data_IF_920225467087
#
_entry.id   IF_920225467087
#
_cell.length_a   1.000
_cell.length_b   1.000
_cell.length_c   1.000
_cell.angle_alpha   90.00
_cell.angle_beta   90.00
_cell.angle_gamma   90.00
#
_symmetry.space_group_name_H-M   'P 1'
#
loop_
_entity.id
_entity.type
_entity.pdbx_description
1 polymer ?
#
# COMPACT_ATOMS: atom_id res chain seq x y z
N UNK A 1 19.54 31.08 26.35
CA UNK A 1 19.26 29.89 26.33
C UNK A 1 17.36 29.96 26.58
N UNK A 2 16.89 29.69 25.19
CA UNK A 2 15.29 29.71 25.06
C UNK A 2 14.91 28.53 26.26
N UNK A 3 13.95 28.97 26.71
CA UNK A 3 12.98 27.79 27.42
C UNK A 3 12.56 26.84 26.70
N UNK A 4 12.79 25.56 27.17
CA UNK A 4 12.03 24.33 26.45
C UNK A 4 10.84 24.13 26.77
N UNK A 5 10.06 24.45 25.84
CA UNK A 5 8.80 24.23 26.00
C UNK A 5 8.27 22.82 26.30
N UNK A 6 7.96 22.64 27.54
CA UNK A 6 7.47 21.58 28.53
C UNK A 6 6.17 21.64 27.84
N UNK A 7 5.58 20.71 26.57
CA UNK A 7 4.52 20.48 26.72
C UNK A 7 3.50 20.65 24.93
N UNK A 8 3.06 19.60 24.68
CA UNK A 8 2.06 20.01 22.87
C UNK A 8 0.82 20.54 23.66
N UNK A 9 0.79 21.62 22.86
CA UNK A 9 -0.42 22.50 23.07
C UNK A 9 -1.52 22.15 22.53
N UNK A 10 -2.56 22.27 22.94
CA UNK A 10 -4.02 21.75 22.24
C UNK A 10 -4.37 21.91 21.20
N UNK A 11 -3.64 22.52 20.50
CA UNK A 11 -3.94 22.94 18.42
C UNK A 11 -2.90 22.25 17.75
N UNK A 12 -1.75 21.72 18.55
CA UNK A 12 -0.88 21.13 18.57
C UNK A 12 -1.13 20.05 18.25
N UNK A 13 -1.81 19.40 19.22
CA UNK A 13 -2.44 18.13 19.47
C UNK A 13 -3.41 17.55 18.71
N UNK A 14 -4.34 18.52 18.51
CA UNK A 14 -5.61 17.84 17.45
C UNK A 14 -4.75 18.39 15.95
N UNK A 15 -3.79 18.99 15.60
CA UNK A 15 -3.47 19.01 14.19
C UNK A 15 -2.58 17.62 14.08
N UNK A 16 -1.56 17.58 14.98
CA UNK A 16 -0.80 16.30 14.71
C UNK A 16 -1.62 14.54 15.13
N UNK A 17 -3.23 14.95 15.69
CA UNK A 17 -4.21 13.92 15.59
C UNK A 17 -4.70 13.68 14.50
N UNK A 18 -5.22 15.17 13.85
CA UNK A 18 -5.80 15.06 12.32
C UNK A 18 -4.45 14.91 11.40
N UNK A 19 -3.08 14.81 11.42
CA UNK A 19 -2.45 14.39 10.73
C UNK A 19 -2.13 13.17 10.42
N UNK A 20 -2.41 11.79 11.54
CA UNK A 20 -2.07 10.78 11.88
C UNK A 20 -3.29 10.23 11.02
N UNK A 21 -4.91 10.39 11.42
CA UNK A 21 -6.11 9.90 10.94
C UNK A 21 -5.62 10.30 9.39
N UNK A 22 -5.91 11.62 8.89
CA UNK A 22 -5.72 11.53 7.26
C UNK A 22 -4.55 11.08 6.54
N UNK A 23 -3.40 10.57 7.38
CA UNK A 23 -2.34 9.86 6.52
C UNK A 23 -2.59 8.31 6.71
N UNK A 24 -3.07 8.07 7.85
CA UNK A 24 -3.87 6.56 7.68
C UNK A 24 -4.61 6.66 6.69
N UNK A 25 -5.66 7.11 6.76
CA UNK A 25 -7.13 6.64 5.49
C UNK A 25 -6.58 7.15 4.52
N UNK A 26 -6.32 7.78 4.06
CA UNK A 26 -5.65 8.25 2.38
C UNK A 26 -4.67 6.73 1.63
N UNK A 27 -3.98 6.78 2.81
CA UNK A 27 -2.86 5.25 2.63
C UNK A 27 -3.75 4.09 2.34
N UNK A 28 -4.08 3.16 3.64
CA UNK A 28 -5.02 2.44 3.55
C UNK A 28 -5.93 2.06 2.36
N UNK A 29 -7.00 2.91 2.48
CA UNK A 29 -7.97 2.92 1.66
C UNK A 29 -7.34 3.11 -0.01
N UNK A 30 -6.41 3.48 -0.44
CA UNK A 30 -5.91 3.02 -1.71
C UNK A 30 -5.06 2.13 -1.92
N UNK A 31 -4.58 1.38 -0.68
CA UNK A 31 -3.86 0.07 -0.66
C UNK A 31 -5.23 -1.15 -1.00
N UNK A 32 -6.19 -1.07 -0.05
CA UNK A 32 -7.44 -1.59 -0.15
C UNK A 32 -7.76 -1.42 -1.46
N UNK A 33 -8.25 -0.60 -2.14
CA UNK A 33 -8.87 -0.37 -3.61
C UNK A 33 -7.68 -0.94 -4.58
N UNK A 34 -6.66 -0.84 -4.53
CA UNK A 34 -5.82 -1.79 -5.25
C UNK A 34 -5.28 -3.24 -5.20
N UNK A 35 -5.60 -3.93 -3.87
CA UNK A 35 -6.14 -5.30 -3.30
C UNK A 35 -7.42 -5.80 -3.94
N UNK A 36 -8.62 -4.93 -4.20
CA UNK A 36 -9.59 -5.54 -5.03
C UNK A 36 -9.18 -5.54 -6.15
N UNK A 37 -8.58 -4.30 -6.54
CA UNK A 37 -8.33 -4.05 -8.33
C UNK A 37 -7.91 -5.24 -8.53
N UNK A 38 -6.57 -5.86 -8.14
CA UNK A 38 -5.74 -6.92 -8.47
C UNK A 38 -5.98 -8.04 -7.85
N UNK A 39 -6.87 -8.52 -7.26
CA UNK A 39 -7.71 -9.87 -7.10
C UNK A 39 -8.69 -9.98 -8.04
N UNK A 40 -8.76 -8.66 -8.96
CA UNK A 40 -9.77 -9.00 -10.56
C UNK A 40 -9.17 -9.14 -11.41
N UNK A 41 -8.03 -7.90 -11.91
CA UNK A 41 -7.45 -8.43 -13.20
C UNK A 41 -5.72 -8.86 -12.89
N UNK A 42 -5.40 -9.83 -13.42
CA UNK A 42 -3.85 -10.42 -13.55
C UNK A 42 -3.06 -9.83 -13.94
N UNK A 43 -3.09 -8.81 -13.03
CA UNK A 43 -1.68 -9.12 -12.61
C UNK A 43 -0.30 -8.49 -13.34
N UNK A 44 -0.48 -7.28 -14.16
CA UNK A 44 -0.08 -6.93 -15.06
C UNK A 44 -0.09 -4.90 -15.09
N UNK A 45 -0.90 -4.51 -14.75
CA UNK A 45 -1.18 -3.45 -14.78
C UNK A 45 -0.25 -1.91 -14.04
N UNK A 46 -0.31 -2.56 -12.48
CA UNK A 46 -0.13 -1.28 -11.33
C UNK A 46 1.14 -1.36 -10.59
N UNK A 47 2.16 -2.37 -10.97
CA UNK A 47 2.91 -2.61 -9.98
C UNK A 47 3.99 -1.27 -10.58
N UNK A 48 3.96 -0.45 -12.02
CA UNK A 48 4.91 0.17 -12.47
C UNK A 48 5.23 1.25 -11.74
N UNK A 49 4.85 1.57 -10.08
CA UNK A 49 5.34 2.69 -9.06
C UNK A 49 6.19 2.62 -8.34
N UNK A 50 6.18 0.92 -8.56
CA UNK A 50 7.53 0.57 -7.27
C UNK A 50 9.16 1.05 -8.36
N UNK A 51 9.69 1.45 -6.84
CA UNK A 51 11.30 1.96 -7.40
C UNK A 51 11.86 0.43 -8.28
N UNK A 52 11.53 0.62 -9.41
CA UNK A 52 11.96 -0.33 -10.10
C UNK A 52 13.24 0.23 -11.21
N UNK A 53 14.64 0.21 -10.09
CA UNK A 53 15.16 0.01 -10.90
C UNK A 53 15.92 -1.17 -11.80
N UNK A 54 16.36 -1.54 -13.00
CA UNK A 54 16.32 -2.64 -13.36
C UNK A 54 18.36 -3.41 -12.65
N UNK A 55 19.02 -2.73 -11.46
CA UNK A 55 19.62 -2.79 -11.11
C UNK A 55 20.21 -3.80 -10.02
N UNK A 56 18.51 -4.03 -9.58
CA UNK A 56 18.24 -4.79 -8.32
C UNK A 56 17.37 -5.54 -8.39
N UNK A 57 16.61 -5.50 -9.45
CA UNK A 57 15.22 -6.30 -10.05
C UNK A 57 15.84 -7.64 -11.16
N UNK A 58 15.23 -8.46 -11.04
CA UNK A 58 16.07 -9.72 -12.01
C UNK A 58 14.79 -9.95 -12.75
N UNK A 59 13.50 -9.90 -12.15
CA UNK A 59 12.47 -10.39 -13.09
C UNK A 59 11.78 -8.87 -13.52
N UNK A 60 10.65 -8.98 -14.44
CA UNK A 60 10.54 -7.82 -14.86
C UNK A 60 9.21 -7.35 -14.06
N UNK A 61 10.04 -5.40 -13.97
CA UNK A 61 9.30 -4.73 -12.98
C UNK A 61 7.87 -4.95 -13.05
N UNK A 62 7.54 -4.91 -14.47
CA UNK A 62 6.09 -4.32 -14.85
C UNK A 62 5.13 -5.65 -14.48
N UNK A 63 5.58 -6.28 -13.97
CA UNK A 63 4.91 -7.77 -13.98
C UNK A 63 4.29 -7.92 -12.47
N UNK A 64 3.13 -8.05 -12.10
CA UNK A 64 3.14 -8.68 -10.80
C UNK A 64 3.63 -10.06 -10.38
N UNK A 65 4.67 -10.39 -9.74
CA UNK A 65 4.64 -11.76 -9.66
C UNK A 65 5.18 -12.14 -8.31
N UNK A 66 4.43 -12.74 -7.55
CA UNK A 66 4.19 -12.74 -6.13
C UNK A 66 4.88 -13.64 -5.49
N UNK A 67 5.51 -14.88 -6.11
CA UNK A 67 6.80 -15.69 -5.82
C UNK A 67 8.09 -14.87 -6.11
N UNK A 68 7.96 -13.77 -6.63
CA UNK A 68 9.27 -13.16 -6.42
C UNK A 68 9.72 -12.70 -5.61
N UNK A 69 9.48 -12.68 -4.25
CA UNK A 69 9.95 -12.49 -2.97
C UNK A 69 9.60 -13.45 -2.30
N UNK A 70 9.11 -14.93 -2.60
CA UNK A 70 8.97 -16.17 -1.19
C UNK A 70 10.24 -16.54 -1.71
N UNK A 71 10.28 -17.16 0.20
CA UNK A 71 11.85 -17.88 -0.36
C UNK A 71 13.02 -17.86 -0.54
N UNK A 72 14.09 -18.41 0.54
CA UNK A 72 15.43 -18.09 0.23
C UNK A 72 15.96 -18.26 -1.24
N UNK A 73 15.42 -18.72 -1.99
CA UNK A 73 16.07 -18.73 -3.53
C UNK A 73 15.09 -18.23 -4.52
N UNK A 74 14.24 -17.33 -4.10
CA UNK A 74 13.52 -16.62 -5.28
C UNK A 74 14.42 -15.70 -5.58
N UNK A 75 14.12 -15.01 -6.90
CA UNK A 75 15.26 -14.24 -7.60
C UNK A 75 15.30 -12.85 -6.98
N UNK A 76 14.14 -12.45 -6.57
CA UNK A 76 14.32 -10.75 -5.69
C UNK A 76 14.24 -11.21 -4.42
N UNK A 77 14.30 -12.43 -3.62
CA UNK A 77 13.89 -12.47 -2.16
C UNK A 77 15.34 -11.66 -1.28
N UNK A 78 16.75 -11.34 -1.74
CA UNK A 78 17.72 -11.13 -1.06
C UNK A 78 17.96 -9.61 -1.20
N UNK A 79 17.20 -8.49 -1.79
CA UNK A 79 17.12 -7.30 -2.13
C UNK A 79 17.61 -6.37 -0.56
N UNK A 80 18.65 -5.60 -0.94
CA UNK A 80 18.98 -4.62 0.15
C UNK A 80 17.77 -4.37 0.55
N UNK A 81 17.42 -4.04 2.27
CA UNK A 81 15.98 -3.76 2.67
C UNK A 81 15.66 -1.91 1.91
N UNK A 82 16.66 -1.06 1.66
CA UNK A 82 16.28 -0.12 0.90
C UNK A 82 15.87 -0.04 -0.44
N UNK A 83 15.70 -1.01 -1.25
CA UNK A 83 15.26 -1.57 -2.58
C UNK A 83 14.03 -1.40 -2.50
N UNK A 84 12.75 -2.17 -1.66
CA UNK A 84 11.62 -1.94 -1.57
C UNK A 84 11.11 -1.75 -0.16
N UNK A 85 10.91 0.07 -0.11
CA UNK A 85 10.97 0.85 1.37
C UNK A 85 9.06 1.44 1.08
N UNK A 86 8.22 0.66 1.25
CA UNK A 86 6.90 1.30 0.77
C UNK A 86 6.30 2.39 2.21
N UNK A 87 7.42 2.30 3.22
CA UNK A 87 7.14 3.01 4.51
C UNK A 87 8.11 4.42 4.57
N UNK A 88 9.07 4.49 4.14
CA UNK A 88 10.35 5.61 3.38
C UNK A 88 11.70 4.60 4.43
N UNK A 89 12.48 5.50 4.73
CA UNK A 89 13.52 5.00 5.83
C UNK A 89 14.18 6.83 6.76
N UNK A 90 15.37 5.84 7.61
CA UNK A 90 15.72 6.77 8.40
C UNK A 90 14.86 7.81 9.26
N UNK A 91 15.15 8.79 9.82
CA UNK A 91 14.42 9.18 10.86
C UNK A 91 12.86 10.03 10.51
N UNK A 92 12.52 9.88 9.74
CA UNK A 92 11.28 10.34 8.31
C UNK A 92 10.45 9.10 8.00
N UNK A 93 10.90 7.67 8.81
CA UNK A 93 9.81 6.22 8.15
C UNK A 93 8.62 6.75 8.88
N UNK A 94 7.49 5.84 8.42
CA UNK A 94 6.33 6.10 8.29
C UNK A 94 6.34 5.87 9.70
N UNK A 95 5.74 6.52 10.66
CA UNK A 95 5.22 6.46 11.81
C UNK A 95 3.76 5.50 12.25
N UNK A 96 3.51 5.27 11.36
CA UNK A 96 2.33 3.80 11.33
C UNK A 96 2.31 2.89 10.73
N UNK A 97 3.76 2.42 10.33
CA UNK A 97 4.38 1.20 9.61
C UNK A 97 3.48 -0.01 10.31
N UNK A 98 3.80 -0.24 11.66
CA UNK A 98 3.36 -1.73 12.52
C UNK A 98 2.00 -1.56 11.92
N UNK A 99 1.04 -0.35 12.33
CA UNK A 99 -0.19 -0.71 12.15
C UNK A 99 -1.00 -0.59 10.88
N UNK A 100 -0.57 -0.10 10.02
CA UNK A 100 -0.67 -0.15 8.45
C UNK A 100 -0.13 -2.09 8.09
N UNK A 101 0.73 -2.49 8.63
CA UNK A 101 0.69 -3.67 8.07
C UNK A 101 -0.10 -4.94 8.83
N UNK A 102 -0.54 -4.56 10.46
CA UNK A 102 -1.60 -5.36 10.70
C UNK A 102 -3.07 -5.36 10.02
N UNK A 103 -3.26 -3.69 10.03
CA UNK A 103 -4.63 -3.49 9.20
C UNK A 103 -4.82 -4.15 8.21
N UNK A 104 -3.79 -4.20 7.28
CA UNK A 104 -3.23 -4.93 5.43
C UNK A 104 -3.49 -6.78 6.07
N UNK A 105 -3.03 -7.13 6.64
CA UNK A 105 -3.07 -8.64 7.33
C UNK A 105 -4.46 -8.94 7.48
N UNK A 106 -5.06 -8.37 8.61
CA UNK A 106 -5.98 -8.51 8.71
C UNK A 106 -7.18 -8.29 7.68
N UNK A 107 -7.42 -7.52 7.11
CA UNK A 107 -8.38 -7.18 6.16
C UNK A 107 -7.96 -8.04 4.88
N UNK A 108 -7.16 -8.56 4.28
CA UNK A 108 -6.66 -9.37 3.72
C UNK A 108 -7.34 -10.92 3.79
N UNK A 109 -7.18 -11.44 5.00
CA UNK A 109 -7.29 -12.66 5.71
C UNK A 109 -9.13 -12.59 5.26
N UNK A 110 -9.40 -11.73 6.29
CA UNK A 110 -11.18 -11.32 6.38
C UNK A 110 -11.53 -11.18 4.50
N UNK A 111 -11.31 -10.63 3.86
CA UNK A 111 -11.67 -10.70 2.43
C UNK A 111 -11.73 -12.03 2.06
N UNK A 112 -10.09 -13.17 2.15
CA UNK A 112 -10.24 -14.12 1.30
C UNK A 112 -10.96 -15.48 1.93
N UNK A 113 -11.80 -15.23 3.39
CA UNK A 113 -12.27 -15.82 3.97
C UNK A 113 -13.74 -15.75 3.82
N UNK A 114 -14.33 -14.70 3.66
CA UNK A 114 -15.75 -14.39 3.65
C UNK A 114 -16.24 -13.25 2.66
N UNK A 115 -15.41 -13.28 1.63
CA UNK A 115 -16.01 -12.84 0.23
C UNK A 115 -15.79 -13.31 -0.77
N UNK A 116 -16.74 -13.34 -1.86
CA UNK A 116 -16.41 -13.64 -3.56
C UNK A 116 -16.77 -11.91 -4.06
N UNK A 117 -15.53 -11.78 -4.70
CA UNK A 117 -15.46 -10.62 -5.68
C UNK A 117 -16.03 -11.35 -7.13
N UNK A 118 -17.07 -10.57 -7.58
CA UNK A 118 -17.42 -10.65 -9.29
C UNK A 118 -17.56 -9.40 -9.47
N UNK A 119 -16.55 -9.35 -10.90
CA UNK A 119 -16.30 -8.35 -11.93
C UNK A 119 -18.28 -7.53 -12.02
N UNK A 120 -17.74 -6.15 -12.41
CA UNK A 120 -19.04 -5.68 -12.52
C UNK A 120 -18.72 -4.71 -14.32
N UNK A 121 -19.14 -4.97 -15.21
CA UNK A 121 -19.03 -4.83 -16.65
C UNK A 121 -18.50 -3.32 -16.38
N UNK A 122 -17.36 -2.73 -16.39
CA UNK A 122 -17.23 -1.43 -16.80
C UNK A 122 -15.74 -0.44 -16.59
N UNK A 123 -14.81 -1.51 -15.62
CA UNK A 123 -13.81 -1.05 -15.25
C UNK A 123 -12.53 -0.62 -16.82
N UNK A 124 -12.69 0.33 -17.42
CA UNK A 124 -11.52 0.67 -18.03
C UNK A 124 -9.65 0.80 -17.92
N UNK A 125 -9.38 0.58 -16.83
CA UNK A 125 -7.94 0.65 -16.22
C UNK A 125 -7.63 1.79 -15.86
N UNK A 126 -6.54 1.77 -15.62
CA UNK A 126 -5.38 3.27 -15.48
C UNK A 126 -5.58 4.09 -13.80
N UNK A 127 -4.72 4.84 -13.41
CA UNK A 127 -4.69 5.24 -12.10
C UNK A 127 -4.61 7.06 -11.90
N UNK A 128 -5.08 7.12 -11.17
CA UNK A 128 -4.32 8.55 -10.47
C UNK A 128 -3.78 9.24 -9.81
N UNK A 129 -2.51 9.69 -10.05
CA UNK A 129 -1.69 10.32 -9.14
C UNK A 129 -1.71 11.24 -8.54
N UNK A 130 -1.53 11.29 -7.12
CA UNK A 130 -1.80 12.98 -6.57
C UNK A 130 -0.60 11.97 -5.40
N UNK A 131 -1.46 12.98 -4.15
CA UNK A 131 -0.65 12.48 -2.63
C UNK A 131 -0.28 10.96 -2.82
N UNK A 132 -1.39 9.74 -2.89
CA UNK A 132 -1.28 8.73 -3.25
C UNK A 132 -1.76 8.55 -4.28
N UNK A 133 -1.45 7.23 -5.12
CA UNK A 133 -2.23 7.00 -6.03
C UNK A 133 -2.95 5.43 -5.83
N UNK A 134 -3.98 6.26 -6.66
CA UNK A 134 -5.66 5.30 -6.63
C UNK A 134 -5.97 4.68 -7.92
N UNK A 135 -6.82 3.61 -7.91
CA UNK A 135 -7.37 3.42 -9.11
C UNK A 135 -8.05 3.80 -9.82
N UNK A 136 -8.26 4.18 -11.27
CA UNK A 136 -9.39 4.83 -12.08
C UNK A 136 -11.10 3.79 -11.92
N UNK A 137 -12.34 4.09 -12.22
CA UNK A 137 -13.32 3.64 -12.11
C UNK A 137 -13.12 1.80 -11.84
N UNK A 138 -12.86 1.61 -10.46
CA UNK A 138 -13.68 0.25 -9.72
C UNK A 138 -14.59 0.36 -9.70
N UNK A 139 -15.67 -0.47 -10.21
CA UNK A 139 -16.94 -1.06 -10.00
C UNK A 139 -16.48 -2.50 -9.62
N UNK A 140 -16.99 -3.46 -8.65
CA UNK A 140 -17.10 -4.31 -8.33
C UNK A 140 -18.25 -5.01 -7.26
N UNK A 141 -18.83 -6.03 -7.87
CA UNK A 141 -19.61 -6.84 -6.94
C UNK A 141 -19.42 -7.23 -6.09
N UNK A 142 -19.65 -7.46 -4.74
CA UNK A 142 -19.05 -8.13 -3.42
C UNK A 142 -20.11 -9.08 -3.32
N UNK A 143 -20.33 -10.59 -2.98
CA UNK A 143 -20.90 -11.36 -2.75
C UNK A 143 -20.21 -11.91 -1.34
N UNK A 144 -20.96 -11.49 -0.24
CA UNK A 144 -20.53 -12.13 1.15
C UNK A 144 -21.38 -13.35 0.57
N UNK A 145 -20.43 -14.66 1.22
CA UNK A 145 -21.20 -16.39 1.27
C UNK A 145 -21.55 -16.26 2.91
#
# INVERSE_FOLDING_TARGET
>A
MKPKKTGITKKELSDEVLAMILGGFDTTSSILSWFVYYVREAVTSAFSLMPCDPRYWKLDPKQFIPERLFGTDAPDANHHPLVFAPFGGGHRTCAGQELARLELKLIVIRFMLFVTFVDASGNNGGHSQAMVVSPKELAVFIKFD
#
